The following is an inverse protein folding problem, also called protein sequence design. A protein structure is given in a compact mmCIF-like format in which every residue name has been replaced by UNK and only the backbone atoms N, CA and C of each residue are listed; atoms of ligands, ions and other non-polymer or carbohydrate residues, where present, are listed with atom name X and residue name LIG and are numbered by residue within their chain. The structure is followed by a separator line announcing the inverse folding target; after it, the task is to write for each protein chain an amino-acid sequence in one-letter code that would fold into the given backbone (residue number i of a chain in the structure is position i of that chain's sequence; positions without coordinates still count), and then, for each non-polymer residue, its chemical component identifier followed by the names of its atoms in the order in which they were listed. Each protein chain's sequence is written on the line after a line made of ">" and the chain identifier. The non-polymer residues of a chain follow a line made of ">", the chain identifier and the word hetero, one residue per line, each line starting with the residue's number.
data_IF_611225739442
#
_entry.id   IF_611225739442
#
_cell.length_a   1.000
_cell.length_b   1.000
_cell.length_c   1.000
_cell.angle_alpha   90.00
_cell.angle_beta   90.00
_cell.angle_gamma   90.00
#
_symmetry.space_group_name_H-M   'P 1'
#
loop_
_entity.id
_entity.type
_entity.pdbx_description
1 polymer ?
#
# COMPACT_ATOMS: atom_id res chain seq x y z
N UNK A 1 -6.23 6.72 -4.50
CA UNK A 1 -6.23 7.74 -5.64
C UNK A 1 -4.99 7.50 -6.25
N UNK A 2 -4.46 7.52 -7.42
CA UNK A 2 -3.16 7.81 -7.76
C UNK A 2 -2.17 8.79 -7.25
N UNK A 3 -0.78 8.56 -6.91
CA UNK A 3 0.08 9.38 -5.97
C UNK A 3 0.07 10.86 -6.75
N UNK A 4 0.00 11.18 -8.13
CA UNK A 4 0.27 12.06 -8.91
C UNK A 4 -1.75 12.88 -8.92
N UNK A 5 -2.51 12.49 -8.26
CA UNK A 5 -4.14 12.92 -7.95
C UNK A 5 -4.13 13.83 -6.71
N UNK A 6 -3.10 13.12 -5.83
CA UNK A 6 -3.11 13.61 -4.34
C UNK A 6 -2.58 15.42 -4.36
N UNK A 7 -3.80 16.18 -4.82
CA UNK A 7 -2.73 17.90 -5.13
C UNK A 7 -3.30 18.33 -3.51
N UNK A 8 -2.20 19.34 -3.65
CA UNK A 8 -2.23 20.51 -2.37
C UNK A 8 -3.78 20.69 -1.75
N UNK A 9 -4.88 20.88 -2.05
CA UNK A 9 -6.34 20.96 -1.74
C UNK A 9 -7.11 19.73 -1.35
N UNK A 10 -6.46 18.68 -1.97
CA UNK A 10 -7.08 17.09 -2.06
C UNK A 10 -6.07 17.06 -0.45
N UNK A 11 -5.35 17.13 -0.34
CA UNK A 11 -4.24 17.34 1.25
C UNK A 11 -4.88 17.97 2.21
N UNK A 12 -5.30 19.28 2.03
CA UNK A 12 -6.16 20.09 3.11
C UNK A 12 -6.85 19.66 3.53
N UNK A 13 -8.24 19.29 2.46
CA UNK A 13 -8.70 18.23 2.96
C UNK A 13 -9.19 17.67 3.92
N UNK A 14 -7.83 16.34 3.94
CA UNK A 14 -7.40 15.44 5.52
C UNK A 14 -7.23 16.43 7.06
N UNK A 15 -6.91 17.67 6.34
CA UNK A 15 -6.45 18.75 7.85
C UNK A 15 -8.06 18.97 8.61
N UNK A 16 -9.01 19.40 7.48
CA UNK A 16 -10.09 20.21 8.56
C UNK A 16 -11.56 19.18 8.06
N UNK A 17 -11.22 17.70 7.42
CA UNK A 17 -12.68 16.96 6.96
C UNK A 17 -12.27 15.53 8.73
N UNK A 18 -13.29 15.79 9.55
CA UNK A 18 -13.19 15.01 10.67
C UNK A 18 -14.35 13.48 9.25
N UNK A 19 -14.67 13.68 8.51
CA UNK A 19 -15.28 12.44 7.92
C UNK A 19 -14.67 11.73 7.24
N UNK A 20 -13.18 12.24 6.63
CA UNK A 20 -12.29 11.01 6.12
C UNK A 20 -11.84 10.42 7.10
N UNK A 21 -11.47 9.09 6.82
CA UNK A 21 -10.80 8.06 7.66
C UNK A 21 -9.73 8.18 7.65
N UNK A 22 -8.50 7.79 8.50
CA UNK A 22 -7.15 8.07 8.52
C UNK A 22 -6.71 7.23 8.26
N UNK A 23 -6.77 6.44 6.55
CA UNK A 23 -6.01 5.58 6.20
C UNK A 23 -6.39 6.15 4.94
N UNK A 24 -5.07 6.12 4.02
CA UNK A 24 -4.99 6.27 2.80
C UNK A 24 -4.19 5.27 1.82
N UNK A 25 -5.49 5.05 0.72
CA UNK A 25 -5.09 4.06 -0.18
C UNK A 25 -4.45 5.40 -1.26
N UNK A 26 -3.31 4.91 -1.47
CA UNK A 26 -1.82 5.37 -2.37
C UNK A 26 -1.09 4.17 -3.55
N UNK A 27 -1.52 3.56 -3.82
CA UNK A 27 -0.54 2.49 -4.67
C UNK A 27 0.51 3.15 -5.27
N UNK A 28 2.00 2.54 -4.66
CA UNK A 28 2.82 3.19 -5.65
C UNK A 28 3.69 2.15 -6.38
N UNK A 29 3.21 1.26 -6.04
CA UNK A 29 3.53 -0.52 -7.09
C UNK A 29 4.76 -0.66 -6.79
N UNK A 30 6.22 0.30 -6.99
CA UNK A 30 7.39 -0.15 -7.00
C UNK A 30 7.98 1.14 -6.10
N UNK A 31 9.42 0.58 -5.28
CA UNK A 31 9.97 1.43 -5.25
C UNK A 31 11.22 1.85 -5.41
N UNK A 32 11.01 1.41 -6.34
CA UNK A 32 12.28 2.20 -7.54
C UNK A 32 11.85 2.77 -8.96
N UNK A 33 12.49 3.96 -9.02
CA UNK A 33 12.31 4.69 -9.93
C UNK A 33 12.20 4.01 -11.46
N UNK A 34 13.47 3.29 -11.63
CA UNK A 34 13.32 2.99 -12.84
C UNK A 34 12.52 1.44 -12.93
N UNK A 35 11.92 1.13 -12.27
CA UNK A 35 10.87 -0.02 -12.50
C UNK A 35 9.32 1.08 -12.48
N UNK A 36 9.15 2.22 -12.13
CA UNK A 36 7.88 2.90 -12.16
C UNK A 36 8.09 3.78 -13.60
N UNK A 37 9.78 3.69 -14.09
CA UNK A 37 9.25 4.13 -15.59
C UNK A 37 8.71 3.53 -16.32
N UNK A 38 9.39 2.21 -16.37
CA UNK A 38 9.51 0.89 -16.98
C UNK A 38 7.39 0.82 -17.14
N UNK A 39 7.02 0.90 -16.35
CA UNK A 39 5.60 0.51 -15.53
C UNK A 39 4.69 1.82 -16.22
N UNK A 40 5.27 2.77 -16.73
CA UNK A 40 4.94 4.23 -17.32
C UNK A 40 4.30 4.85 -16.29
N UNK A 41 4.78 5.15 -15.29
CA UNK A 41 4.07 5.43 -13.92
C UNK A 41 4.65 7.02 -13.78
N UNK A 42 3.26 8.36 -13.75
CA UNK A 42 4.06 9.51 -13.87
C UNK A 42 4.67 10.37 -12.57
N UNK A 43 4.95 9.52 -11.55
CA UNK A 43 5.29 9.99 -10.46
C UNK A 43 7.29 9.11 -10.04
N UNK A 44 8.05 10.06 -8.88
CA UNK A 44 8.91 9.06 -8.58
C UNK A 44 8.83 8.66 -7.45
N UNK A 45 9.62 8.14 -6.70
CA UNK A 45 9.32 7.67 -5.05
C UNK A 45 9.81 9.18 -4.28
N UNK A 46 10.43 10.17 -4.66
CA UNK A 46 11.24 10.89 -3.96
C UNK A 46 9.62 11.96 -4.19
N UNK A 47 8.38 12.27 -4.70
CA UNK A 47 7.22 12.41 -5.00
C UNK A 47 6.48 11.76 -4.27
N UNK A 48 6.20 11.52 -4.45
CA UNK A 48 5.78 9.90 -3.54
C UNK A 48 5.92 10.41 -1.57
N UNK A 49 7.36 10.13 -1.64
CA UNK A 49 7.75 10.66 0.00
C UNK A 49 6.86 11.68 0.47
N UNK A 50 7.26 12.70 -0.45
CA UNK A 50 6.48 13.96 -0.02
C UNK A 50 4.88 13.98 -0.23
N UNK A 51 4.35 13.85 -0.65
CA UNK A 51 3.16 13.55 -0.26
C UNK A 51 2.88 12.87 1.03
N UNK A 52 3.62 11.99 1.29
CA UNK A 52 3.76 11.29 2.64
C UNK A 52 3.72 12.31 3.34
N UNK A 53 5.24 12.89 3.50
CA UNK A 53 5.41 13.43 4.23
C UNK A 53 4.23 14.57 4.87
N UNK A 54 3.76 15.23 3.60
CA UNK A 54 3.19 16.04 4.16
C UNK A 54 1.75 15.99 4.55
N UNK A 55 1.37 15.07 4.31
CA UNK A 55 0.04 13.59 5.21
C UNK A 55 -0.16 13.79 6.37
N UNK A 56 1.48 12.89 6.63
CA UNK A 56 1.68 12.85 8.28
C UNK A 56 2.17 14.11 9.73
N UNK A 57 2.52 15.49 8.58
CA UNK A 57 2.37 16.56 9.27
C UNK A 57 1.16 17.08 9.41
N UNK A 58 0.06 16.69 8.55
CA UNK A 58 -1.11 17.31 8.51
C UNK A 58 -1.82 16.59 9.79
N UNK A 59 -2.05 15.25 9.90
CA UNK A 59 -1.73 14.18 10.70
C UNK A 59 -1.27 13.08 10.79
N UNK A 60 -0.94 13.05 11.67
CA UNK A 60 -0.36 12.23 12.29
C UNK A 60 -0.99 10.94 12.48
N UNK A 61 -1.80 10.50 12.49
CA UNK A 61 -2.49 9.76 12.31
C UNK A 61 -3.02 8.48 11.35
N UNK A 62 -2.54 9.41 10.39
CA UNK A 62 -3.16 9.00 8.94
C UNK A 62 -2.22 8.22 8.07
N UNK A 63 -2.29 6.43 8.50
CA UNK A 63 -1.93 5.75 8.14
C UNK A 63 -2.02 5.62 6.26
N UNK A 64 -0.92 4.04 5.51
CA UNK A 64 -0.95 4.14 4.31
C UNK A 64 -1.33 3.31 3.87
N UNK A 65 -2.20 2.61 3.25
CA UNK A 65 -2.03 1.55 2.04
C UNK A 65 -1.76 1.72 1.07
N UNK A 66 -1.06 0.67 0.47
CA UNK A 66 -0.74 0.28 -1.14
C UNK A 66 -0.68 -0.83 -1.76
N UNK A 67 -0.65 -1.03 -3.24
CA UNK A 67 -0.48 -1.92 -4.06
C UNK A 67 0.91 -1.63 -4.30
N UNK A 68 1.61 -3.03 -4.64
CA UNK A 68 2.35 -3.48 -5.44
C UNK A 68 2.82 -4.68 -6.33
N UNK A 69 3.54 -4.26 -7.40
CA UNK A 69 3.62 -5.26 -8.88
C UNK A 69 5.08 -5.58 -8.44
N UNK A 70 5.35 -7.14 -8.37
CA UNK A 70 6.59 -7.64 -7.96
C UNK A 70 6.78 -8.24 -9.20
N UNK A 71 8.56 -8.51 -9.86
CA UNK A 71 8.79 -9.44 -10.69
C UNK A 71 8.16 -8.39 -12.26
N UNK A 72 8.04 -7.25 -12.38
CA UNK A 72 7.73 -6.38 -13.29
C UNK A 72 8.92 -6.90 -14.39
N UNK A 73 9.11 -7.06 -15.63
CA UNK A 73 9.80 -7.00 -16.74
C UNK A 73 11.26 -5.91 -16.29
N UNK A 74 12.36 -6.70 -16.25
CA UNK A 74 13.72 -5.89 -16.11
C UNK A 74 14.21 -5.06 -14.32
N UNK A 75 13.04 -5.40 -13.39
CA UNK A 75 13.11 -5.31 -12.09
C UNK A 75 14.28 -6.19 -11.48
N UNK A 76 15.57 -5.76 -11.34
CA UNK A 76 16.83 -5.90 -10.81
C UNK A 76 16.59 -6.41 -9.37
N UNK A 77 17.52 -7.02 -8.71
CA UNK A 77 17.44 -7.62 -7.19
C UNK A 77 17.96 -5.72 -6.30
N UNK A 78 18.35 -4.58 -6.95
CA UNK A 78 18.80 -3.65 -6.29
C UNK A 78 17.39 -2.88 -6.32
N UNK A 79 16.76 -2.67 -7.44
CA UNK A 79 15.01 -2.37 -7.51
C UNK A 79 13.82 -2.73 -6.34
N UNK A 80 14.25 -4.12 -6.13
CA UNK A 80 13.52 -5.19 -5.00
C UNK A 80 13.66 -4.48 -3.99
N UNK A 81 15.27 -4.44 -3.37
CA UNK A 81 15.16 -3.99 -2.03
C UNK A 81 14.91 -2.55 -1.88
N UNK A 82 15.50 -1.68 -3.18
CA UNK A 82 14.19 -0.21 -2.86
C UNK A 82 12.52 -0.51 -2.55
N UNK A 83 12.48 -1.57 -3.17
CA UNK A 83 10.58 -1.48 -2.60
C UNK A 83 10.58 -1.72 -1.02
N UNK A 84 11.06 -2.74 -0.76
CA UNK A 84 11.74 -3.38 0.91
C UNK A 84 11.84 -2.12 1.72
N UNK A 85 12.41 -1.13 1.14
CA UNK A 85 13.08 0.03 2.14
C UNK A 85 11.91 0.65 1.93
N UNK A 86 11.31 1.01 1.42
CA UNK A 86 10.08 2.01 0.87
C UNK A 86 8.86 1.92 1.83
N UNK A 87 8.81 -0.02 1.88
CA UNK A 87 7.60 -0.94 2.84
C UNK A 87 8.29 -0.46 4.23
N UNK A 88 9.43 -0.30 4.62
CA UNK A 88 9.79 -0.31 5.89
C UNK A 88 9.62 0.98 6.65
N UNK A 89 10.29 2.13 5.52
CA UNK A 89 10.18 3.77 5.43
C UNK A 89 8.73 4.16 6.03
N UNK A 90 7.59 3.63 5.18
CA UNK A 90 6.09 4.43 5.63
C UNK A 90 5.08 3.49 5.86
N UNK A 91 5.50 2.47 6.40
CA UNK A 91 4.95 1.30 7.35
C UNK A 91 3.64 0.92 6.71
N UNK A 92 3.69 0.59 5.29
CA UNK A 92 2.39 0.25 4.84
C UNK A 92 1.60 -0.88 6.12
N UNK A 93 0.02 -0.80 6.00
CA UNK A 93 -1.32 -1.43 6.30
C UNK A 93 -2.07 -1.66 5.68
N UNK A 94 -2.75 -2.54 5.05
CA UNK A 94 -3.90 -3.39 4.66
C UNK A 94 -3.04 -3.01 3.06
N UNK A 95 -2.47 -3.38 2.47
CA UNK A 95 -1.88 -3.69 1.61
C UNK A 95 -1.60 -4.49 0.62
N UNK A 96 -1.59 -4.57 -0.62
CA UNK A 96 -1.27 -5.60 -1.48
C UNK A 96 -0.15 -5.89 -2.33
N UNK A 97 -0.25 -7.61 -2.28
CA UNK A 97 1.09 -7.56 -3.51
C UNK A 97 0.90 -8.52 -4.59
N UNK A 98 1.57 -8.38 -5.72
CA UNK A 98 1.11 -9.40 -6.84
C UNK A 98 2.53 -9.47 -7.20
N UNK A 99 2.47 -11.01 -8.02
CA UNK A 99 3.54 -11.22 -8.98
C UNK A 99 3.10 -10.16 -10.71
N UNK A 100 3.80 -9.69 -11.14
CA UNK A 100 3.02 -8.84 -12.55
C UNK A 100 2.57 -10.35 -13.71
N UNK A 101 1.83 -10.10 -13.97
CA UNK A 101 0.96 -10.74 -15.53
C UNK A 101 0.70 -9.93 -16.23
N UNK A 102 1.20 -10.47 -17.22
CA UNK A 102 1.63 -9.75 -18.89
C UNK A 102 -0.18 -9.85 -19.13
N UNK A 103 -0.68 -8.56 -19.70
CA UNK A 103 -1.79 -8.35 -20.27
C UNK A 103 -1.79 -7.97 -21.91
N UNK A 104 -2.24 -8.89 -22.57
CA UNK A 104 -2.59 -8.63 -23.87
C UNK A 104 -2.89 -7.42 -24.62
N UNK A 105 -1.98 -6.96 -25.57
CA UNK A 105 -1.61 -5.42 -26.05
C UNK A 105 -1.08 -4.55 -25.27
N UNK A 106 -0.70 -4.97 -24.34
CA UNK A 106 0.33 -3.67 -23.64
C UNK A 106 2.12 -4.31 -23.78
N UNK A 107 3.03 -2.98 -23.99
CA UNK A 107 4.29 -3.45 -24.11
C UNK A 107 4.82 -4.46 -23.00
N UNK A 108 4.91 -4.22 -21.69
CA UNK A 108 5.01 -5.39 -21.12
C UNK A 108 4.76 -7.05 -21.32
N UNK A 109 4.00 -6.97 -22.11
CA UNK A 109 3.51 -8.38 -22.41
C UNK A 109 4.35 -9.21 -23.52
N UNK A 110 5.32 -7.98 -23.96
CA UNK A 110 5.93 -9.16 -25.14
C UNK A 110 7.58 -8.88 -24.64
N UNK A 111 7.73 -8.26 -23.41
CA UNK A 111 9.08 -8.29 -22.35
C UNK A 111 9.50 -10.00 -21.94
N UNK A 112 10.87 -10.29 -21.55
CA UNK A 112 11.38 -11.43 -21.09
C UNK A 112 10.97 -11.09 -19.66
N UNK A 113 10.30 -12.13 -19.03
CA UNK A 113 9.86 -12.26 -17.71
C UNK A 113 11.14 -12.53 -16.71
N UNK A 114 10.78 -11.95 -15.38
CA UNK A 114 11.54 -12.72 -14.65
C UNK A 114 11.37 -13.98 -14.40
N UNK A 115 11.98 -15.13 -13.76
CA UNK A 115 12.00 -16.25 -13.35
C UNK A 115 11.25 -16.42 -12.70
N UNK A 116 10.36 -17.47 -12.58
CA UNK A 116 8.59 -17.64 -11.26
C UNK A 116 9.41 -17.56 -10.10
N UNK A 117 10.18 -18.22 -10.27
CA UNK A 117 10.83 -18.78 -8.53
C UNK A 117 11.21 -17.84 -7.62
N UNK A 118 12.17 -16.73 -8.75
CA UNK A 118 12.63 -15.22 -7.96
C UNK A 118 11.53 -14.23 -7.64
N UNK A 119 10.77 -14.21 -8.76
CA UNK A 119 9.27 -13.41 -8.46
C UNK A 119 8.30 -13.63 -7.17
N UNK A 120 8.41 -15.13 -7.09
CA UNK A 120 7.55 -15.85 -5.83
C UNK A 120 8.72 -15.65 -4.26
N UNK A 121 9.95 -15.63 -4.41
CA UNK A 121 10.33 -15.55 -3.19
C UNK A 121 10.74 -13.92 -2.88
N UNK A 122 10.65 -13.44 -4.00
CA UNK A 122 10.23 -12.08 -3.90
C UNK A 122 9.23 -11.63 -3.15
N UNK A 123 7.65 -12.04 -4.07
CA UNK A 123 6.43 -11.87 -3.22
C UNK A 123 6.46 -12.37 -1.86
N UNK A 124 6.51 -13.41 -1.43
CA UNK A 124 6.90 -13.89 -0.01
C UNK A 124 7.57 -13.45 0.73
N UNK A 125 8.58 -12.52 0.77
CA UNK A 125 9.37 -11.58 0.92
C UNK A 125 9.02 -10.09 1.76
N UNK A 126 8.18 -9.72 0.71
CA UNK A 126 7.46 -8.48 0.44
C UNK A 126 5.68 -9.00 1.61
N UNK A 127 5.28 -9.43 1.15
CA UNK A 127 4.09 -10.22 2.00
C UNK A 127 4.48 -10.12 3.24
N UNK A 128 5.64 -10.71 4.00
CA UNK A 128 5.73 -11.15 5.02
C UNK A 128 6.31 -10.06 6.26
N UNK A 129 6.83 -8.81 4.98
CA UNK A 129 7.44 -7.44 5.80
C UNK A 129 5.92 -6.82 5.84
N UNK A 130 4.79 -6.86 5.00
CA UNK A 130 3.45 -6.18 5.34
C UNK A 130 2.81 -6.59 5.94
N UNK A 131 2.75 -8.12 6.41
CA UNK A 131 1.87 -8.84 6.95
C UNK A 131 2.66 -8.28 8.70
N UNK A 132 3.55 -8.44 8.88
CA UNK A 132 4.26 -7.60 10.05
C UNK A 132 3.84 -6.32 10.68
N UNK A 133 3.57 -5.38 9.57
CA UNK A 133 2.81 -4.51 9.56
C UNK A 133 1.69 -4.23 10.01
N UNK A 134 1.51 -5.29 9.76
CA UNK A 134 -0.55 -4.64 10.49
C UNK A 134 -0.46 -5.55 11.27
N UNK A 135 0.26 -6.70 11.78
CA UNK A 135 0.01 -7.29 13.15
C UNK A 135 1.02 -6.51 13.99
N UNK A 136 1.47 -5.18 13.80
CA UNK A 136 2.03 -4.26 14.62
C UNK A 136 0.84 -3.36 14.68
N UNK A 137 0.13 -2.82 13.81
CA UNK A 137 -1.05 -2.00 14.06
C UNK A 137 -1.68 -2.80 14.81
N UNK A 138 -2.46 -3.89 14.34
CA UNK A 138 -3.52 -4.63 15.05
C UNK A 138 -3.27 -4.72 16.81
N UNK A 139 -2.09 -5.12 17.20
CA UNK A 139 -1.05 -4.88 18.60
C UNK A 139 -1.28 -3.52 18.99
N UNK A 140 -1.29 -2.78 18.24
CA UNK A 140 -1.31 -0.99 18.70
C UNK A 140 -2.70 -0.80 19.22
N UNK A 141 -3.61 -1.48 18.93
CA UNK A 141 -5.19 -1.52 19.36
C UNK A 141 -5.46 -2.13 21.07
N UNK A 142 -4.23 -2.81 21.36
CA UNK A 142 -3.95 -3.54 23.02
C UNK A 142 -4.53 -3.12 23.86
N UNK A 143 -5.62 -3.31 24.79
CA UNK A 143 -6.24 -2.19 25.92
C UNK A 143 -7.01 -0.85 25.46
N UNK A 144 -7.26 -0.71 23.93
CA UNK A 144 -7.65 0.44 23.84
C UNK A 144 -9.11 0.29 23.35
N UNK A 145 -10.02 1.28 23.37
CA UNK A 145 -10.73 1.61 22.78
C UNK A 145 -11.25 2.30 21.64
N UNK A 146 -11.33 1.25 20.69
CA UNK A 146 -11.25 1.98 19.16
C UNK A 146 -13.13 2.20 18.67
N UNK A 147 -12.94 2.91 17.39
CA UNK A 147 -14.58 2.88 17.12
C UNK A 147 -14.31 2.01 15.95
N UNK A 148 -15.90 1.70 15.73
CA UNK A 148 -16.02 0.26 14.58
C UNK A 148 -17.19 0.33 14.17
N UNK A 149 -16.93 0.28 12.98
CA UNK A 149 -18.55 0.53 11.76
C UNK A 149 -18.71 -0.28 11.83
N UNK A 150 -20.14 -0.80 12.64
CA UNK A 150 -20.81 -2.76 12.25
C UNK A 150 -21.49 -2.25 10.79
N UNK A 151 -21.23 -3.87 10.41
CA UNK A 151 -21.73 -3.37 8.64
C UNK A 151 -22.67 -4.45 8.49
N UNK A 152 -22.51 -5.88 9.25
CA UNK A 152 -23.18 -6.90 9.04
C UNK A 152 -23.35 -8.30 9.98
N UNK A 153 -24.24 -8.67 10.15
CA UNK A 153 -24.29 -9.91 11.12
C UNK A 153 -23.06 -10.89 10.30
N UNK A 154 -22.33 -11.56 11.19
CA UNK A 154 -22.12 -12.95 10.65
C UNK A 154 -22.91 -13.56 9.71
N UNK A 155 -22.62 -14.72 9.32
CA UNK A 155 -23.21 -15.87 8.34
C UNK A 155 -24.65 -16.88 9.28
N UNK A 156 -23.70 -17.11 10.58
CA UNK A 156 -24.35 -17.28 11.51
C UNK A 156 -25.37 -17.01 12.51
N UNK A 157 -25.40 -15.60 11.78
CA UNK A 157 -25.89 -14.18 13.12
C UNK A 157 -25.49 -14.48 14.62
N UNK A 158 -24.77 -15.21 14.84
CA UNK A 158 -24.38 -15.25 16.30
C UNK A 158 -23.34 -14.24 16.66
N UNK A 159 -22.82 -13.09 15.66
CA UNK A 159 -21.75 -12.29 15.94
C UNK A 159 -21.77 -11.09 15.18
N UNK A 160 -21.58 -9.87 15.31
CA UNK A 160 -21.44 -8.62 14.10
C UNK A 160 -20.05 -8.28 13.64
N UNK A 161 -20.18 -8.20 12.63
CA UNK A 161 -18.84 -7.72 11.82
C UNK A 161 -19.16 -6.33 11.17
N UNK A 162 -17.65 -5.49 11.96
CA UNK A 162 -17.50 -4.26 11.77
C UNK A 162 -16.23 -3.74 11.11
N UNK A 163 -15.86 -2.77 10.95
CA UNK A 163 -14.63 -2.34 10.16
C UNK A 163 -13.90 -1.05 11.21
N UNK A 164 -12.64 -1.13 12.17
CA UNK A 164 -12.22 0.24 12.19
C UNK A 164 -12.03 1.36 11.67
N UNK A 165 -11.77 2.60 11.30
CA UNK A 165 -11.34 3.48 10.92
C UNK A 165 -10.00 3.54 10.04
N UNK A 166 -9.29 2.53 10.18
CA UNK A 166 -8.07 1.81 9.54
C UNK A 166 -9.00 0.64 8.82
N UNK A 167 -10.02 0.23 8.48
CA UNK A 167 -10.20 -0.70 7.72
C UNK A 167 -9.74 -2.54 8.14
N UNK A 168 -9.34 -2.64 9.75
CA UNK A 168 -8.99 -3.59 10.55
C UNK A 168 -10.64 -4.53 10.57
N UNK A 169 -10.62 -5.90 10.62
CA UNK A 169 -11.93 -6.42 10.90
C UNK A 169 -12.01 -6.53 12.59
N UNK A 170 -13.66 -6.66 12.32
CA UNK A 170 -13.35 -7.07 14.12
C UNK A 170 -14.79 -7.50 14.10
#
# INVERSE_FOLDING_TARGET
>A
SHPKDMTEDLIEVYKHSKKLMPLVHLPVQSGSDKVLKLMNRKHTIKEYLNTFDKLKEINSKIEFSSDFIIGYPGEEEEDFNLTLDLIKKVNFINSYSFIFSPRPGTVAADLDLIDKKISTERLEKIQNKLFDNQINMNKSYENKTINVLVENLTDDKTQTFGRSEYMTSV
#
